data_IF_920335742500
#
_entry.id   IF_920335742500
#
_cell.length_a   1.000
_cell.length_b   1.000
_cell.length_c   1.000
_cell.angle_alpha   90.00
_cell.angle_beta   90.00
_cell.angle_gamma   90.00
#
_symmetry.space_group_name_H-M   'P 1'
#
loop_
_entity.id
_entity.type
_entity.pdbx_description
1 polymer ?
#
# COMPACT_ATOMS: atom_id res chain seq x y z
N UNK A 1 -18.37 60.85 -26.01
CA UNK A 1 -18.80 61.57 -25.19
C UNK A 1 -20.14 60.12 -24.86
N UNK A 2 -19.29 59.61 -23.45
CA UNK A 2 -20.25 59.50 -22.04
C UNK A 2 -21.97 59.82 -22.47
N UNK A 3 -22.82 58.67 -21.89
CA UNK A 3 -22.25 57.81 -20.17
C UNK A 3 -23.76 56.96 -20.12
N UNK A 4 -23.41 55.57 -19.51
CA UNK A 4 -24.03 54.82 -18.58
C UNK A 4 -25.42 54.45 -19.36
N UNK A 5 -25.66 52.97 -18.76
CA UNK A 5 -25.97 52.54 -17.66
C UNK A 5 -26.31 51.09 -17.29
N UNK A 6 -25.39 50.41 -16.85
CA UNK A 6 -25.41 49.41 -15.56
C UNK A 6 -26.83 48.36 -16.05
N UNK A 7 -26.71 47.33 -16.25
CA UNK A 7 -27.46 46.36 -15.65
C UNK A 7 -26.25 45.05 -14.92
N UNK A 8 -25.76 45.65 -13.95
CA UNK A 8 -25.42 44.36 -12.73
C UNK A 8 -26.42 43.14 -12.72
N UNK A 9 -25.85 41.67 -13.19
CA UNK A 9 -25.99 40.45 -12.71
C UNK A 9 -24.80 39.78 -12.37
N UNK A 10 -24.29 39.56 -11.24
CA UNK A 10 -23.36 39.41 -10.73
C UNK A 10 -24.27 37.63 -10.13
N UNK A 11 -24.16 36.84 -10.84
CA UNK A 11 -24.56 35.64 -10.06
C UNK A 11 -22.57 34.90 -9.41
N UNK A 12 -22.67 35.16 -7.77
CA UNK A 12 -21.71 34.66 -7.53
C UNK A 12 -21.60 32.75 -7.13
N UNK A 13 -21.34 32.15 -8.04
CA UNK A 13 -21.62 30.59 -6.79
C UNK A 13 -20.18 29.97 -8.52
N UNK A 14 -19.65 28.90 -8.12
CA UNK A 14 -18.99 28.57 -7.13
C UNK A 14 -17.70 28.15 -7.03
N UNK A 15 -16.83 28.92 -5.87
CA UNK A 15 -15.48 28.61 -5.70
C UNK A 15 -15.32 26.59 -5.66
N UNK A 16 -15.65 25.75 -6.62
CA UNK A 16 -15.61 24.46 -6.40
C UNK A 16 -13.63 24.48 -6.38
N UNK A 17 -12.83 24.59 -4.85
CA UNK A 17 -11.70 23.92 -5.18
C UNK A 17 -11.38 23.38 -5.83
N UNK A 18 -10.40 22.71 -6.25
CA UNK A 18 -10.40 21.48 -7.33
C UNK A 18 -10.40 20.27 -6.08
N UNK A 19 -11.31 19.59 -6.06
CA UNK A 19 -11.55 18.77 -5.36
C UNK A 19 -10.06 17.70 -5.03
N UNK A 20 -9.32 18.28 -4.14
CA UNK A 20 -7.61 17.36 -4.11
C UNK A 20 -7.75 16.42 -3.48
N UNK A 21 -8.67 15.71 -3.85
CA UNK A 21 -8.51 13.62 -4.17
C UNK A 21 -7.44 13.82 -5.21
N UNK A 22 -6.09 13.17 -4.74
CA UNK A 22 -5.43 12.83 -5.38
C UNK A 22 -5.45 11.97 -6.88
N UNK A 23 -5.39 11.44 -7.84
CA UNK A 23 -5.91 10.45 -8.87
C UNK A 23 -5.71 9.35 -8.06
N UNK A 24 -6.29 8.67 -7.70
CA UNK A 24 -6.67 7.22 -7.44
C UNK A 24 -7.18 6.09 -8.09
N UNK A 25 -6.77 5.25 -8.45
CA UNK A 25 -6.62 4.32 -9.34
C UNK A 25 -8.21 3.47 -9.21
N UNK A 26 -9.50 3.33 -9.58
CA UNK A 26 -10.45 2.97 -8.85
C UNK A 26 -10.20 1.44 -8.76
N UNK A 27 -9.72 0.85 -9.94
CA UNK A 27 -9.37 -0.13 -10.29
C UNK A 27 -7.98 -1.04 -9.57
N UNK A 28 -7.19 0.27 -8.45
CA UNK A 28 -6.16 -0.97 -7.81
C UNK A 28 -6.87 -1.40 -6.65
N UNK A 29 -6.19 -2.39 -6.08
CA UNK A 29 -6.18 -3.10 -5.35
C UNK A 29 -5.00 -3.29 -3.97
N UNK A 30 -5.56 -3.57 -2.93
CA UNK A 30 -4.20 -3.97 -1.79
C UNK A 30 -5.04 -4.60 -0.69
N UNK A 31 -3.75 -5.49 -0.39
CA UNK A 31 -4.33 -6.30 0.72
C UNK A 31 -2.90 -6.59 1.54
N UNK A 32 -3.39 -6.15 2.82
CA UNK A 32 -2.21 -6.39 4.19
C UNK A 32 -2.18 -7.54 4.69
N UNK A 33 -0.76 -8.32 5.12
CA UNK A 33 -0.57 -9.60 5.58
C UNK A 33 0.34 -9.55 6.86
N UNK A 34 -0.14 -10.39 7.66
CA UNK A 34 0.79 -10.25 8.78
C UNK A 34 0.78 -11.74 9.19
N UNK A 35 2.05 -11.91 9.70
CA UNK A 35 2.56 -13.57 10.24
C UNK A 35 2.86 -13.66 11.66
N UNK A 36 1.84 -14.08 12.84
CA UNK A 36 2.27 -14.01 14.20
C UNK A 36 3.43 -15.19 14.75
N UNK A 37 4.25 -14.79 15.50
CA UNK A 37 4.69 -16.26 16.04
C UNK A 37 3.69 -17.38 16.37
N UNK A 38 4.37 -18.79 15.81
CA UNK A 38 3.46 -19.75 16.15
C UNK A 38 2.25 -19.86 14.93
N UNK A 39 2.01 -18.80 14.14
CA UNK A 39 0.74 -19.29 12.79
C UNK A 39 1.51 -20.13 11.70
N UNK A 40 0.93 -20.71 11.35
CA UNK A 40 1.05 -21.79 10.58
C UNK A 40 1.16 -21.11 9.18
N UNK A 41 0.83 -20.30 8.68
CA UNK A 41 0.36 -19.34 7.50
C UNK A 41 0.28 -17.90 7.79
N UNK A 42 0.52 -16.61 6.78
CA UNK A 42 -0.16 -15.47 6.63
C UNK A 42 -1.61 -15.43 6.90
N UNK A 43 -1.76 -14.22 7.81
CA UNK A 43 -3.62 -13.87 7.82
C UNK A 43 -3.55 -12.80 6.90
N UNK A 44 -4.89 -12.51 6.27
CA UNK A 44 -5.19 -10.99 5.68
C UNK A 44 -5.93 -10.11 7.11
N UNK A 45 -5.22 -9.26 7.22
CA UNK A 45 -5.69 -8.27 8.25
C UNK A 45 -6.08 -6.81 7.40
N UNK A 46 -5.96 -6.69 6.16
CA UNK A 46 -6.33 -5.87 5.73
C UNK A 46 -6.75 -6.47 3.91
N UNK A 47 -8.02 -5.56 3.04
CA UNK A 47 -8.18 -5.28 2.17
C UNK A 47 -8.70 -4.80 1.43
N UNK A 48 -8.54 -4.16 0.11
CA UNK A 48 -9.48 -3.10 -0.02
C UNK A 48 -9.64 -2.96 -1.96
N UNK A 49 -9.99 -1.44 -2.28
CA UNK A 49 -9.83 -1.32 -3.72
C UNK A 49 -10.31 -0.05 -3.86
N UNK A 50 -9.33 1.00 -4.58
CA UNK A 50 -10.23 2.33 -5.21
C UNK A 50 -8.63 2.99 -3.75
N UNK A 51 -9.67 4.08 -3.61
CA UNK A 51 -9.53 4.77 -2.07
C UNK A 51 -9.07 3.89 -0.88
N UNK A 52 -9.57 2.59 -0.84
CA UNK A 52 -9.15 1.98 0.63
C UNK A 52 -7.56 1.19 0.46
N UNK A 53 -7.68 0.83 -0.98
CA UNK A 53 -6.02 0.10 -1.21
C UNK A 53 -5.38 1.21 -1.31
N UNK A 54 -5.60 2.33 -1.69
CA UNK A 54 -4.24 3.41 -1.58
C UNK A 54 -4.46 3.87 -0.16
N UNK A 55 -5.59 4.24 1.13
CA UNK A 55 -4.92 4.03 2.53
C UNK A 55 -4.01 3.03 3.04
N UNK A 56 -4.61 1.62 2.59
CA UNK A 56 -3.50 0.94 2.77
C UNK A 56 -2.44 0.57 2.30
N UNK A 57 -1.84 1.37 1.24
CA UNK A 57 0.09 0.99 1.01
C UNK A 57 0.27 2.36 1.62
N UNK A 58 -0.42 3.48 1.43
CA UNK A 58 -0.41 4.89 2.35
C UNK A 58 0.47 4.74 3.83
N UNK A 59 -0.35 3.30 4.63
CA UNK A 59 -0.10 3.42 6.03
C UNK A 59 0.64 2.56 5.88
N UNK A 60 1.02 1.39 5.12
CA UNK A 60 1.97 0.95 5.11
C UNK A 60 3.58 1.60 4.96
N UNK A 61 3.32 2.39 3.94
CA UNK A 61 4.56 3.36 3.51
C UNK A 61 5.46 4.31 4.61
N UNK A 62 4.37 4.92 5.72
CA UNK A 62 4.14 5.68 6.92
C UNK A 62 4.87 4.81 7.94
N UNK A 63 4.58 3.38 8.26
CA UNK A 63 5.17 2.67 9.04
C UNK A 63 6.10 1.76 8.45
N UNK A 64 7.08 2.15 7.14
CA UNK A 64 8.34 1.27 6.83
C UNK A 64 7.79 -0.01 6.64
N UNK A 65 6.60 -0.63 6.29
CA UNK A 65 5.95 -2.03 5.82
C UNK A 65 6.04 -2.48 4.13
N UNK A 66 7.18 -3.11 4.06
CA UNK A 66 6.95 -3.72 2.56
C UNK A 66 6.16 -3.47 1.71
N UNK A 67 6.32 -3.27 0.63
CA UNK A 67 5.01 -3.12 -0.25
C UNK A 67 5.37 -3.74 -1.75
N UNK A 68 5.03 -4.96 -2.11
CA UNK A 68 4.83 -5.61 -3.20
C UNK A 68 4.10 -5.34 -4.28
N UNK A 69 3.96 -4.92 -5.64
CA UNK A 69 3.43 -4.66 -6.44
C UNK A 69 3.11 -6.45 -6.96
N UNK A 70 2.45 -6.92 -7.46
CA UNK A 70 1.83 -7.74 -7.74
C UNK A 70 0.65 -7.86 -8.03
N UNK A 71 0.13 -7.74 -10.11
CA UNK A 71 -1.82 -7.84 -9.89
C UNK A 71 -2.19 -9.10 -10.09
N UNK A 72 -1.35 -10.00 -10.44
CA UNK A 72 -1.82 -11.81 -10.23
C UNK A 72 -2.11 -12.03 -8.70
N UNK A 73 -0.94 -11.93 -7.93
CA UNK A 73 -0.74 -12.74 -6.57
C UNK A 73 -2.15 -11.45 -5.81
N UNK A 74 -2.11 -10.09 -6.27
CA UNK A 74 -3.35 -9.50 -5.57
C UNK A 74 -4.48 -9.85 -5.48
N UNK A 75 -4.73 -10.63 -7.00
CA UNK A 75 -5.85 -10.92 -7.43
C UNK A 75 -6.53 -11.91 -7.02
N UNK A 76 -5.27 -12.66 -6.83
CA UNK A 76 -5.57 -14.68 -6.27
C UNK A 76 -5.84 -14.08 -4.66
N UNK A 77 -5.39 -12.77 -3.79
CA UNK A 77 -5.52 -12.97 -2.49
C UNK A 77 -6.62 -12.14 -1.87
N UNK A 78 -6.90 -11.37 -2.82
CA UNK A 78 -8.32 -10.83 -2.66
C UNK A 78 -9.26 -11.61 -2.76
N UNK A 79 -9.23 -13.09 -3.23
CA UNK A 79 -10.72 -14.37 -2.74
C UNK A 79 -10.30 -14.62 -1.07
N UNK A 80 -9.56 -14.58 -0.50
CA UNK A 80 -9.19 -14.74 0.68
C UNK A 80 -9.70 -13.65 1.42
N UNK A 81 -10.60 -14.61 2.36
CA UNK A 81 -11.50 -13.77 3.31
C UNK A 81 -10.78 -13.02 5.05
N UNK A 82 -11.31 -12.02 5.08
CA UNK A 82 -10.90 -11.42 6.32
C UNK A 82 -10.04 -11.92 7.45
N UNK A 83 -9.24 -11.76 7.76
CA UNK A 83 -8.82 -12.41 9.30
C UNK A 83 -8.82 -14.15 8.81
N UNK A 84 -8.67 -14.61 7.74
CA UNK A 84 -8.35 -15.58 7.29
C UNK A 84 -7.07 -15.67 7.27
N UNK A 85 -6.07 -17.20 7.36
CA UNK A 85 -4.84 -17.69 6.79
C UNK A 85 -5.37 -17.65 5.05
N UNK A 86 -4.02 -17.88 4.38
CA UNK A 86 -3.56 -17.57 2.91
C UNK A 86 -4.45 -18.65 2.57
N UNK A 87 -4.69 -19.69 1.87
CA UNK A 87 -4.61 -21.03 1.10
C UNK A 87 -3.10 -21.55 1.07
N UNK A 88 -3.07 -23.02 0.78
CA UNK A 88 -1.45 -23.57 1.08
C UNK A 88 -0.98 -23.50 -0.27
N UNK A 89 -2.23 -23.06 -1.10
CA UNK A 89 -2.09 -22.78 -3.17
C UNK A 89 -0.98 -21.72 -3.19
N UNK A 90 -1.06 -20.41 -2.09
CA UNK A 90 -0.14 -19.86 -1.96
C UNK A 90 0.64 -19.35 -1.29
N UNK A 91 1.37 -20.71 -0.70
CA UNK A 91 2.43 -20.23 0.20
C UNK A 91 3.74 -19.88 -0.55
N UNK A 92 3.65 -20.69 -1.55
CA UNK A 92 5.04 -20.53 -2.39
C UNK A 92 5.51 -18.95 -2.87
N UNK A 93 4.24 -18.33 -3.06
CA UNK A 93 4.53 -17.00 -3.78
C UNK A 93 4.79 -16.12 -2.79
N UNK A 94 4.29 -16.27 -1.45
CA UNK A 94 4.71 -15.47 -0.20
C UNK A 94 5.81 -15.89 0.30
N UNK A 95 6.24 -17.14 0.83
CA UNK A 95 7.76 -17.41 0.20
C UNK A 95 8.54 -16.94 0.21
N UNK A 96 8.34 -17.18 -1.67
CA UNK A 96 9.45 -16.40 -2.00
C UNK A 96 9.26 -14.95 -1.97
N UNK A 97 8.74 -13.77 -1.50
CA UNK A 97 8.80 -12.61 -1.40
C UNK A 97 9.65 -12.46 -0.17
N UNK A 98 9.09 -12.95 0.89
CA UNK A 98 9.56 -13.20 2.19
C UNK A 98 10.94 -13.43 2.24
N UNK A 99 11.30 -14.11 1.67
CA UNK A 99 12.71 -15.00 1.31
C UNK A 99 13.59 -14.20 0.94
N UNK A 100 13.17 -12.69 -0.47
CA UNK A 100 13.99 -11.96 -1.00
C UNK A 100 13.86 -11.02 0.20
N UNK A 101 12.98 -10.18 0.88
CA UNK A 101 12.47 -9.22 1.59
C UNK A 101 14.23 -9.75 2.77
N UNK A 102 13.98 -10.95 3.44
CA UNK A 102 15.46 -11.22 4.27
C UNK A 102 16.58 -11.15 3.83
N UNK A 103 16.86 -11.45 2.59
CA UNK A 103 18.13 -11.13 2.05
C UNK A 103 18.61 -9.49 1.75
N UNK A 104 17.69 -8.84 1.14
CA UNK A 104 17.85 -7.65 1.46
C UNK A 104 17.86 -7.02 2.80
N UNK A 105 17.61 -7.55 3.62
CA UNK A 105 17.46 -7.40 5.17
C UNK A 105 19.79 -8.00 5.67
N UNK A 106 19.69 -8.89 5.32
CA UNK A 106 20.65 -9.48 5.92
C UNK A 106 21.69 -8.82 4.92
N UNK A 107 21.99 -8.82 3.53
CA UNK A 107 23.08 -7.70 2.84
C UNK A 107 23.24 -6.41 3.52
N UNK A 108 21.92 -6.08 4.38
CA UNK A 108 22.73 -4.72 5.32
C UNK A 108 22.76 -4.99 6.71
N UNK A 109 23.59 -6.19 7.17
CA UNK A 109 24.05 -6.50 7.93
C UNK A 109 25.44 -7.29 7.73
N UNK A 110 25.64 -7.78 6.96
CA UNK A 110 26.83 -8.24 6.62
C UNK A 110 28.28 -7.58 6.09
N UNK A 111 28.19 -6.24 6.13
CA UNK A 111 28.81 -4.82 6.65
C UNK A 111 29.92 -4.91 7.60
N UNK A 112 29.46 -5.70 8.98
CA UNK A 112 29.91 -5.33 10.14
C UNK A 112 30.24 -6.69 11.08
N UNK A 113 31.29 -7.05 10.47
CA UNK A 113 32.32 -8.74 10.97
C UNK A 113 33.75 -8.63 10.55
N UNK A 114 34.04 -7.80 10.09
CA UNK A 114 36.00 -7.62 9.36
C UNK A 114 36.73 -7.69 10.04
N UNK A 115 36.70 -6.72 11.49
CA UNK A 115 37.76 -6.29 12.50
C UNK A 115 37.69 -7.21 13.76
N UNK A 116 38.32 -8.05 13.90
CA UNK A 116 38.96 -8.92 14.87
C UNK A 116 39.91 -8.00 15.38
N UNK A 117 39.91 -7.50 16.50
CA UNK A 117 41.38 -7.65 17.17
C UNK A 117 41.65 -7.93 18.02
N UNK A 118 43.13 -8.96 17.69
CA UNK A 118 43.65 -9.67 18.64
C UNK A 118 44.04 -9.48 19.53
N UNK A 119 44.05 -10.42 20.75
CA UNK A 119 44.42 -9.86 22.34
C UNK A 119 44.32 -10.90 23.19
#
# INVERSE_FOLDING_TARGET
MSKSDEHKRLNPTLGLAPNRHAPFNPNQQAIALTYATGDYAPRVVAKGRGLIAEQIIARAKQHDVFVHESKDLVALLMQVDLDDHIPPTLYQAIAEILSWLYRMEEGRAGAISDELPEG
#
